data_IF_172956984368
#
_entry.id   IF_172956984368
#
_cell.length_a   1.000
_cell.length_b   1.000
_cell.length_c   1.000
_cell.angle_alpha   90.00
_cell.angle_beta   90.00
_cell.angle_gamma   90.00
#
_symmetry.space_group_name_H-M   'P 1'
#
loop_
_entity.id
_entity.type
_entity.pdbx_description
1 polymer ?
#
# COMPACT_ATOMS: atom_id res chain seq x y z
N UNK A 1 9.39 -12.67 33.66
CA UNK A 1 9.58 -13.59 33.85
C UNK A 1 11.12 -14.33 33.40
N UNK A 2 11.73 -14.67 34.59
CA UNK A 2 12.59 -15.60 34.22
C UNK A 2 12.81 -16.31 33.23
N UNK A 3 13.93 -16.96 32.79
CA UNK A 3 14.15 -18.10 31.61
C UNK A 3 13.82 -19.54 32.57
N UNK A 4 14.18 -19.30 33.61
CA UNK A 4 14.11 -20.65 34.44
C UNK A 4 12.54 -20.76 34.99
N UNK A 5 11.41 -19.79 35.50
CA UNK A 5 10.57 -20.45 35.36
C UNK A 5 9.38 -20.42 34.46
N UNK A 6 10.03 -20.03 33.54
CA UNK A 6 9.19 -20.68 31.99
C UNK A 6 9.37 -22.22 31.91
N UNK A 7 10.71 -23.13 31.78
CA UNK A 7 10.99 -24.43 31.96
C UNK A 7 9.97 -25.14 33.15
N UNK A 8 9.41 -24.62 34.50
CA UNK A 8 8.34 -25.34 34.85
C UNK A 8 6.85 -25.21 34.68
N UNK A 9 6.69 -24.12 34.16
CA UNK A 9 5.27 -23.36 33.73
C UNK A 9 5.07 -23.18 32.22
N UNK A 10 5.67 -24.08 31.33
CA UNK A 10 5.07 -23.44 29.91
C UNK A 10 4.54 -22.78 29.70
N UNK A 11 4.22 -21.36 29.69
CA UNK A 11 2.62 -20.82 29.45
C UNK A 11 2.89 -20.17 27.64
N UNK A 12 1.84 -20.13 27.12
CA UNK A 12 2.02 -19.51 25.91
C UNK A 12 2.89 -18.59 25.59
N UNK A 13 4.11 -18.09 24.90
CA UNK A 13 5.04 -17.35 24.74
C UNK A 13 3.67 -16.57 23.70
N UNK A 14 3.94 -15.36 24.23
CA UNK A 14 3.60 -14.11 23.08
C UNK A 14 4.78 -13.73 22.83
N UNK A 15 5.31 -13.97 21.79
CA UNK A 15 6.44 -13.37 20.98
C UNK A 15 5.82 -12.42 20.56
N UNK A 16 6.19 -10.65 21.27
CA UNK A 16 6.14 -9.41 20.79
C UNK A 16 7.25 -9.15 19.87
N UNK A 17 6.25 -9.57 18.84
CA UNK A 17 6.88 -9.58 17.21
C UNK A 17 7.03 -7.87 17.04
N UNK A 18 8.50 -7.32 17.31
CA UNK A 18 8.16 -5.89 16.97
C UNK A 18 7.50 -5.04 15.73
N UNK A 19 6.22 -4.62 15.81
CA UNK A 19 5.11 -4.49 14.61
C UNK A 19 6.23 -3.66 13.78
N UNK A 20 6.16 -3.74 12.62
CA UNK A 20 6.97 -2.97 11.58
C UNK A 20 5.75 -1.88 11.70
N UNK A 21 5.87 -0.44 11.28
CA UNK A 21 5.16 0.90 11.14
C UNK A 21 4.11 0.53 10.92
N UNK A 22 3.87 -0.63 9.41
CA UNK A 22 2.65 -1.09 8.76
C UNK A 22 2.00 -2.22 9.65
N UNK A 23 2.41 -2.99 10.29
CA UNK A 23 2.08 -4.44 11.14
C UNK A 23 0.89 -3.36 12.39
N UNK A 24 1.41 -1.86 12.77
CA UNK A 24 0.57 -1.14 13.59
C UNK A 24 -0.87 -1.21 13.36
N UNK A 25 -1.32 -1.39 12.31
CA UNK A 25 -2.83 -0.81 11.47
C UNK A 25 -3.02 -2.13 11.15
N UNK A 26 -2.58 -3.52 11.62
CA UNK A 26 -3.26 -4.70 11.61
C UNK A 26 -4.14 -4.70 13.34
N UNK A 27 -5.63 -4.30 12.66
CA UNK A 27 -6.54 -4.60 13.98
C UNK A 27 -6.83 -6.40 13.34
N UNK A 28 -6.44 -6.86 14.76
CA UNK A 28 -7.40 -8.20 14.72
C UNK A 28 -8.75 -8.16 14.44
N UNK A 29 -9.17 -8.21 13.25
CA UNK A 29 -10.67 -8.67 13.02
C UNK A 29 -10.83 -10.05 13.09
N UNK A 30 -12.00 -10.03 14.36
CA UNK A 30 -12.64 -11.98 14.42
C UNK A 30 -12.49 -12.46 13.22
N UNK A 31 -11.48 -13.56 12.71
CA UNK A 31 -11.85 -14.31 11.54
C UNK A 31 -9.91 -15.11 11.71
N UNK A 32 -9.65 -15.53 12.17
CA UNK A 32 -8.40 -16.11 11.72
C UNK A 32 -9.05 -17.11 10.57
N UNK A 33 -7.88 -16.60 9.39
CA UNK A 33 -7.88 -17.56 8.09
C UNK A 33 -7.21 -18.87 9.49
N UNK A 34 -7.60 -19.84 8.82
CA UNK A 34 -6.57 -21.24 9.13
C UNK A 34 -5.60 -20.98 8.58
N UNK A 35 -4.28 -20.91 9.15
CA UNK A 35 -3.26 -20.93 8.36
C UNK A 35 -2.64 -22.34 8.01
N UNK A 36 -3.54 -22.74 6.25
CA UNK A 36 -2.49 -23.19 5.50
C UNK A 36 -1.50 -22.58 4.89
N UNK A 37 -0.12 -22.38 5.06
CA UNK A 37 0.92 -21.92 4.23
C UNK A 37 0.81 -22.60 3.12
N UNK A 38 0.15 -22.38 2.14
CA UNK A 38 0.67 -22.72 0.67
C UNK A 38 1.66 -21.58 0.50
N UNK A 39 2.99 -21.74 0.89
CA UNK A 39 3.61 -21.06 -0.44
C UNK A 39 3.36 -21.05 -1.81
N UNK A 40 3.49 -19.88 -2.23
CA UNK A 40 2.98 -19.25 -3.18
C UNK A 40 1.35 -18.71 -3.74
N UNK A 41 0.67 -18.75 -1.99
CA UNK A 41 -0.73 -18.10 -2.41
C UNK A 41 -0.33 -16.43 -2.19
N UNK A 42 -1.59 -15.98 -2.69
CA UNK A 42 -2.03 -14.49 -2.48
C UNK A 42 -2.41 -14.29 -1.37
N UNK A 43 -1.99 -13.48 0.05
CA UNK A 43 -2.96 -13.78 0.81
C UNK A 43 -4.02 -12.75 0.90
N UNK A 44 -4.58 -12.58 1.20
CA UNK A 44 -5.91 -11.65 1.59
C UNK A 44 -6.13 -11.36 3.20
N UNK A 45 -6.15 -10.22 3.37
CA UNK A 45 -5.95 -9.57 4.66
C UNK A 45 -6.97 -7.98 4.79
N UNK A 46 -8.12 -7.89 6.00
CA UNK A 46 -8.20 -6.54 6.15
C UNK A 46 -7.18 -5.78 7.40
N UNK A 47 -7.07 -4.52 6.90
CA UNK A 47 -5.95 -3.78 7.82
C UNK A 47 -7.36 -1.98 8.05
N UNK A 48 -6.72 -1.56 9.06
CA UNK A 48 -7.15 -0.11 9.59
C UNK A 48 -6.49 0.37 9.33
N UNK A 49 -6.39 1.77 8.19
CA UNK A 49 -5.43 2.64 7.99
C UNK A 49 -6.11 3.92 8.84
N UNK A 50 -4.84 4.62 9.45
CA UNK A 50 -5.32 6.07 10.50
C UNK A 50 -5.47 6.87 9.62
N UNK A 51 -6.32 8.55 9.99
CA UNK A 51 -5.87 9.49 9.08
C UNK A 51 -4.74 9.88 8.55
N UNK A 52 -4.14 10.51 7.42
CA UNK A 52 -2.90 10.60 7.12
C UNK A 52 -2.69 11.52 6.34
N UNK A 53 -1.56 12.32 5.77
CA UNK A 53 -1.27 12.97 4.63
C UNK A 53 -0.98 12.32 3.11
N UNK A 54 -1.16 12.91 2.50
CA UNK A 54 -0.33 11.93 1.00
C UNK A 54 0.02 13.12 0.13
N UNK A 55 1.27 13.12 -0.04
CA UNK A 55 2.30 14.08 -0.70
C UNK A 55 2.61 13.24 -2.17
N UNK A 56 2.41 13.90 -3.33
CA UNK A 56 1.86 13.16 -4.43
C UNK A 56 2.28 14.25 -5.64
N UNK A 57 2.37 13.18 -6.72
CA UNK A 57 2.09 14.06 -8.22
C UNK A 57 0.99 12.88 -8.68
N UNK A 58 0.33 13.17 -9.62
CA UNK A 58 -0.88 12.54 -10.04
C UNK A 58 -1.05 12.89 -11.55
N UNK A 59 -1.56 12.02 -12.60
CA UNK A 59 -2.08 11.74 -13.77
C UNK A 59 -2.61 11.14 -14.33
N UNK A 60 -3.95 12.09 -15.01
CA UNK A 60 -5.33 11.36 -14.96
C UNK A 60 -5.25 10.62 -16.43
N UNK A 61 -4.36 10.46 -16.97
CA UNK A 61 -4.09 9.44 -18.42
C UNK A 61 -3.23 8.42 -18.70
N UNK A 62 -2.58 8.46 -17.39
CA UNK A 62 -1.59 7.41 -17.93
C UNK A 62 -2.57 6.15 -17.39
N UNK A 63 -1.86 4.61 -18.10
CA UNK A 63 -2.26 3.83 -17.82
C UNK A 63 -1.31 2.48 -17.55
N UNK A 64 -0.50 3.22 -16.34
CA UNK A 64 0.29 1.87 -15.80
C UNK A 64 1.79 2.47 -15.33
N UNK A 65 2.70 2.07 -14.61
CA UNK A 65 3.87 2.84 -14.30
C UNK A 65 4.75 3.49 -15.37
N UNK A 66 4.69 2.91 -16.63
CA UNK A 66 6.23 3.23 -17.35
C UNK A 66 5.10 4.52 -18.17
N UNK A 67 4.27 4.54 -18.37
CA UNK A 67 3.46 5.62 -19.38
C UNK A 67 3.28 6.98 -18.17
N UNK A 68 2.80 6.51 -16.87
CA UNK A 68 2.63 7.77 -16.12
C UNK A 68 4.11 8.22 -16.12
N UNK A 69 5.15 7.70 -15.96
CA UNK A 69 6.26 8.68 -15.60
C UNK A 69 7.05 9.02 -17.41
N UNK A 70 6.74 8.31 -18.43
CA UNK A 70 6.32 9.08 -19.72
C UNK A 70 5.76 10.21 -19.94
N UNK A 71 4.73 10.42 -19.25
CA UNK A 71 4.01 11.28 -19.56
C UNK A 71 3.96 12.64 -18.41
N UNK A 72 4.47 12.30 -17.53
CA UNK A 72 5.09 12.83 -15.88
C UNK A 72 6.45 13.71 -16.65
N UNK A 73 7.77 13.26 -17.43
CA UNK A 73 8.47 13.90 -17.96
C UNK A 73 8.44 14.72 -18.95
N UNK A 74 7.11 15.13 -19.45
CA UNK A 74 6.99 15.94 -20.05
C UNK A 74 6.44 17.41 -19.71
N UNK A 75 6.34 17.55 -18.23
CA UNK A 75 6.18 18.53 -17.63
C UNK A 75 7.15 18.71 -16.79
N UNK A 76 7.56 20.48 -16.84
CA UNK A 76 8.87 20.58 -16.63
C UNK A 76 9.42 20.53 -14.76
N UNK A 77 10.66 19.88 -14.14
CA UNK A 77 10.43 19.25 -13.07
C UNK A 77 9.95 17.93 -12.06
N UNK A 78 9.18 17.53 -13.20
CA UNK A 78 8.26 16.45 -12.78
C UNK A 78 8.78 14.84 -13.64
N UNK A 79 9.72 15.11 -14.16
CA UNK A 79 10.27 13.34 -14.48
C UNK A 79 10.97 12.63 -13.10
N UNK A 80 11.19 11.93 -13.15
CA UNK A 80 11.10 10.41 -12.08
C UNK A 80 12.42 10.45 -11.40
N UNK A 81 13.25 11.41 -11.51
CA UNK A 81 14.39 11.21 -10.83
C UNK A 81 14.56 12.61 -10.29
N UNK A 82 13.69 14.13 -10.62
CA UNK A 82 13.36 15.05 -9.93
C UNK A 82 12.09 14.81 -8.65
N UNK A 83 11.31 13.72 -8.90
CA UNK A 83 10.23 14.04 -7.99
C UNK A 83 10.71 12.76 -7.13
N UNK A 84 11.42 11.46 -7.41
CA UNK A 84 12.15 11.00 -6.35
C UNK A 84 13.13 11.35 -5.64
N UNK A 85 14.07 12.13 -6.21
CA UNK A 85 14.97 12.54 -5.05
C UNK A 85 14.28 13.73 -4.25
N UNK A 86 13.13 14.56 -4.78
CA UNK A 86 12.37 15.50 -3.84
C UNK A 86 11.60 15.20 -2.77
N UNK A 87 10.77 13.28 -2.99
CA UNK A 87 10.20 12.71 -2.33
C UNK A 87 11.15 12.07 -1.05
N UNK A 88 12.79 11.03 -1.68
CA UNK A 88 13.34 11.27 -0.85
C UNK A 88 13.79 11.81 0.86
N UNK A 89 13.68 13.06 -0.29
CA UNK A 89 14.05 14.53 0.99
C UNK A 89 12.97 15.03 2.13
N UNK A 90 12.11 14.32 1.77
CA UNK A 90 10.84 14.99 2.96
C UNK A 90 11.12 13.64 3.79
N UNK A 91 10.70 13.94 5.25
CA UNK A 91 11.12 13.52 6.79
C UNK A 91 10.01 13.12 7.28
N UNK A 92 10.24 11.97 8.24
CA UNK A 92 9.18 11.83 8.78
C UNK A 92 8.06 10.68 8.09
N UNK A 93 8.02 10.19 6.48
CA UNK A 93 7.41 9.28 6.13
C UNK A 93 6.85 8.05 6.83
N UNK A 94 5.64 7.67 6.81
CA UNK A 94 4.93 6.69 7.44
C UNK A 94 5.35 5.12 6.93
N UNK A 95 6.04 5.31 5.62
CA UNK A 95 6.39 3.77 5.21
C UNK A 95 7.93 3.92 4.94
N UNK A 96 8.98 5.07 5.65
CA UNK A 96 9.80 4.80 5.48
C UNK A 96 10.95 3.61 6.19
N UNK A 97 10.00 3.16 7.30
CA UNK A 97 11.04 2.27 8.47
C UNK A 97 11.34 0.96 7.68
N UNK A 98 12.78 1.18 7.64
CA UNK A 98 13.23 -0.22 7.77
C UNK A 98 13.70 -0.72 6.05
N UNK A 99 13.07 0.10 5.02
CA UNK A 99 13.70 -0.14 3.99
C UNK A 99 12.56 -1.49 3.12
N UNK A 100 11.72 -1.52 3.87
CA UNK A 100 10.48 -3.08 3.50
C UNK A 100 9.66 -2.68 2.95
N UNK A 101 9.08 -1.77 2.16
CA UNK A 101 8.00 -1.63 1.71
C UNK A 101 7.94 -0.98 0.47
N UNK A 102 8.83 -0.31 -0.08
CA UNK A 102 9.74 -0.08 -1.74
C UNK A 102 10.85 -0.30 -2.05
N UNK A 103 11.57 -0.42 -2.95
CA UNK A 103 12.56 -0.28 -3.45
C UNK A 103 14.07 0.35 -2.58
N UNK A 104 14.14 1.39 -2.30
CA UNK A 104 15.05 2.04 -1.63
C UNK A 104 15.19 2.41 0.00
N UNK A 105 13.86 1.88 0.42
CA UNK A 105 14.03 2.59 2.18
C UNK A 105 13.37 4.25 1.79
N UNK A 106 12.97 4.09 0.19
CA UNK A 106 12.44 5.62 0.29
C UNK A 106 11.21 6.04 1.00
N UNK A 107 10.70 5.13 1.14
CA UNK A 107 8.61 5.54 1.64
C UNK A 107 8.04 5.55 0.20
N UNK A 108 8.58 5.67 -0.93
CA UNK A 108 7.87 5.97 -2.02
C UNK A 108 6.86 4.96 -2.65
N UNK A 109 5.78 5.54 -3.33
CA UNK A 109 4.64 4.10 -3.26
C UNK A 109 3.96 4.68 -4.77
N UNK A 110 3.66 3.67 -5.72
CA UNK A 110 2.27 3.93 -6.23
C UNK A 110 0.70 4.27 -5.89
N UNK A 111 0.17 4.53 -6.12
CA UNK A 111 -1.07 4.52 -5.92
C UNK A 111 -2.15 5.31 -7.07
N UNK A 112 -3.73 5.21 -6.38
CA UNK A 112 -4.46 5.14 -7.69
C UNK A 112 -5.46 6.31 -6.69
N UNK A 113 -5.57 6.98 -7.00
CA UNK A 113 -6.85 8.46 -6.21
C UNK A 113 -8.09 7.88 -6.85
N UNK A 114 -9.13 7.79 -6.07
CA UNK A 114 -10.56 8.16 -7.36
C UNK A 114 -10.74 9.17 -7.09
N UNK A 115 -10.85 9.29 -8.31
CA UNK A 115 -11.02 10.66 -8.90
C UNK A 115 -12.15 10.73 -10.25
N UNK A 116 -13.07 11.30 -9.84
CA UNK A 116 -14.65 11.31 -11.06
C UNK A 116 -13.96 11.58 -11.99
N UNK A 117 -12.94 12.73 -12.01
CA UNK A 117 -12.32 13.15 -13.98
C UNK A 117 -11.43 11.84 -14.14
N UNK A 118 -11.23 11.12 -13.69
CA UNK A 118 -10.15 10.31 -13.95
C UNK A 118 -10.21 9.20 -15.12
N UNK A 119 -9.12 8.70 -15.75
CA UNK A 119 -9.47 7.58 -16.38
C UNK A 119 -10.14 6.30 -15.38
N UNK A 120 -11.00 5.43 -16.71
CA UNK A 120 -11.77 4.65 -16.07
C UNK A 120 -10.68 3.27 -15.88
N UNK A 121 -10.21 2.47 -15.47
CA UNK A 121 -9.19 1.50 -14.91
C UNK A 121 -9.47 0.30 -15.70
N UNK A 122 -8.58 -0.61 -15.59
CA UNK A 122 -9.32 -2.15 -15.51
C UNK A 122 -9.91 -2.92 -14.71
N UNK A 123 -10.39 -2.08 -13.28
CA UNK A 123 -10.91 -2.44 -12.52
C UNK A 123 -12.27 -1.48 -12.34
N UNK A 124 -12.59 -1.01 -13.68
CA UNK A 124 -14.19 -0.35 -14.00
C UNK A 124 -14.02 0.64 -13.20
N UNK A 125 -13.62 1.36 -12.44
CA UNK A 125 -13.33 2.25 -11.05
C UNK A 125 -12.34 3.37 -11.85
N UNK A 126 -13.02 5.15 -11.51
CA UNK A 126 -12.29 6.17 -12.40
C UNK A 126 -10.81 6.67 -11.34
N UNK A 127 -10.01 6.36 -11.93
CA UNK A 127 -8.63 6.46 -10.80
C UNK A 127 -7.85 7.63 -11.84
N UNK A 128 -7.24 8.61 -10.86
CA UNK A 128 -5.78 9.14 -11.33
C UNK A 128 -4.82 8.53 -10.98
N UNK A 129 -3.43 7.86 -11.47
CA UNK A 129 -2.31 7.60 -11.31
C UNK A 129 -1.71 8.40 -10.58
N UNK A 130 -0.99 7.93 -9.38
CA UNK A 130 -0.38 8.94 -8.55
C UNK A 130 1.33 8.45 -8.49
N UNK A 131 2.23 8.84 -7.93
CA UNK A 131 3.33 8.21 -6.81
C UNK A 131 3.58 9.59 -5.60
N UNK A 132 4.14 9.04 -4.68
CA UNK A 132 3.88 9.71 -3.43
C UNK A 132 4.56 9.08 -2.51
N UNK A 133 4.52 9.63 -0.92
CA UNK A 133 4.91 9.10 0.33
C UNK A 133 3.14 9.60 1.31
N UNK A 134 3.24 8.52 2.29
CA UNK A 134 2.39 8.43 2.89
C UNK A 134 3.09 9.71 4.29
N UNK A 135 2.42 10.47 4.93
CA UNK A 135 2.54 11.52 6.02
C UNK A 135 1.90 11.71 7.31
N UNK A 136 2.48 11.73 8.73
CA UNK A 136 1.41 12.06 9.46
C UNK A 136 0.55 12.68 9.71
N UNK A 137 -0.49 12.78 9.63
CA UNK A 137 -1.92 13.73 9.60
C UNK A 137 -1.85 14.93 10.10
N UNK A 138 -0.71 15.07 11.26
CA UNK A 138 -0.34 16.74 11.63
C UNK A 138 1.22 17.45 11.15
N UNK A 139 1.13 16.47 9.63
CA UNK A 139 2.19 16.81 9.10
C UNK A 139 2.23 18.24 8.76
N UNK A 140 3.35 19.11 9.29
CA UNK A 140 3.40 20.64 8.57
C UNK A 140 4.49 21.43 8.04
N UNK A 141 5.26 19.92 7.41
CA UNK A 141 6.76 20.17 6.54
C UNK A 141 6.00 21.04 5.34
N UNK A 142 7.10 21.17 4.51
CA UNK A 142 6.63 21.90 3.46
C UNK A 142 6.45 20.82 2.21
N UNK A 143 5.58 21.32 1.05
CA UNK A 143 5.25 20.83 0.42
C UNK A 143 6.14 21.31 -1.15
N UNK A 144 7.00 20.94 -2.14
CA UNK A 144 7.06 21.06 -3.09
C UNK A 144 6.00 21.34 -3.83
N UNK A 145 6.75 22.48 -4.67
CA UNK A 145 5.55 23.73 -6.09
C UNK A 145 5.10 22.24 -6.62
N UNK A 146 5.74 21.42 -7.13
CA UNK A 146 5.41 20.50 -8.01
C UNK A 146 4.46 19.44 -7.54
N UNK A 147 4.21 19.18 -6.90
CA UNK A 147 3.62 18.09 -5.47
C UNK A 147 1.95 19.00 -5.03
N UNK A 148 1.08 17.51 -4.81
CA UNK A 148 0.17 18.18 -3.91
C UNK A 148 -0.15 17.26 -2.99
N UNK A 149 -0.62 18.01 -1.70
CA UNK A 149 -0.83 17.29 -0.40
C UNK A 149 -1.90 17.26 0.06
N UNK A 150 -2.62 16.13 -0.12
CA UNK A 150 -4.56 15.77 0.48
C UNK A 150 -4.07 15.14 2.02
N UNK A 151 -5.22 15.58 2.19
CA UNK A 151 -5.60 14.24 3.62
C UNK A 151 -6.48 13.00 2.87
N UNK A 152 -5.77 12.43 3.79
CA UNK A 152 -6.70 11.12 3.66
C UNK A 152 -7.13 10.64 5.00
N UNK A 153 -8.24 10.46 4.78
CA UNK A 153 -9.12 10.08 6.14
C UNK A 153 -9.12 8.80 6.50
N UNK A 154 -9.05 8.34 7.74
CA UNK A 154 -8.94 6.86 8.11
C UNK A 154 -9.76 5.76 7.34
N UNK A 155 -9.73 4.77 7.24
CA UNK A 155 -10.37 3.51 6.73
C UNK A 155 -9.84 2.28 6.89
N UNK A 156 -10.91 1.39 6.14
CA UNK A 156 -10.98 0.26 6.50
C UNK A 156 -10.41 -0.39 4.55
N UNK A 157 -8.87 -1.00 4.42
CA UNK A 157 -8.37 -1.14 3.72
C UNK A 157 -8.50 -2.61 3.33
N UNK A 158 -8.72 -3.32 2.47
CA UNK A 158 -8.65 -4.97 1.69
C UNK A 158 -6.86 -4.91 1.26
N UNK A 159 -6.00 -5.95 1.75
CA UNK A 159 -4.68 -5.87 1.14
C UNK A 159 -4.57 -6.95 0.29
N UNK A 160 -4.27 -7.44 -0.73
CA UNK A 160 -3.86 -8.37 -1.43
C UNK A 160 -2.38 -8.52 -1.49
N UNK A 161 -1.57 -9.33 -0.89
CA UNK A 161 -0.29 -9.40 -0.72
C UNK A 161 0.34 -11.02 -1.28
N UNK A 162 1.71 -10.75 -2.16
CA UNK A 162 2.29 -11.85 -2.63
C UNK A 162 4.14 -11.77 -2.46
N UNK A 163 4.50 -12.75 -1.69
CA UNK A 163 5.57 -12.75 -1.68
C UNK A 163 6.23 -14.13 -0.11
N UNK A 164 7.88 -13.74 -0.50
CA UNK A 164 8.62 -13.12 -1.11
C UNK A 164 8.73 -14.56 -2.38
N UNK A 165 9.26 -13.21 -3.23
CA UNK A 165 9.31 -13.58 -4.99
C UNK A 165 10.60 -13.41 -5.25
N UNK A 166 11.33 -13.82 -6.63
CA UNK A 166 12.26 -13.11 -6.94
C UNK A 166 12.11 -11.83 -8.08
N UNK A 167 11.96 -10.69 -8.06
CA UNK A 167 11.64 -9.76 -8.80
C UNK A 167 11.69 -10.39 -10.39
N UNK A 168 13.22 -10.43 -10.67
CA UNK A 168 13.38 -10.33 -12.09
C UNK A 168 12.90 -11.44 -13.04
N UNK A 169 12.40 -12.56 -12.57
CA UNK A 169 12.03 -13.30 -12.88
C UNK A 169 10.27 -13.98 -12.80
N UNK A 170 9.82 -13.32 -11.45
CA UNK A 170 8.67 -13.99 -11.02
C UNK A 170 7.54 -12.49 -11.56
N UNK A 171 7.93 -11.62 -11.42
CA UNK A 171 6.97 -10.44 -11.22
C UNK A 171 5.69 -10.07 -11.67
N UNK A 172 6.04 -10.94 -13.01
CA UNK A 172 4.86 -10.71 -14.17
C UNK A 172 3.95 -12.21 -13.57
N UNK A 173 4.52 -13.04 -13.19
CA UNK A 173 3.28 -14.14 -13.06
C UNK A 173 3.04 -13.52 -11.21
N UNK A 174 3.64 -12.46 -10.66
CA UNK A 174 3.00 -13.07 -9.28
C UNK A 174 1.81 -11.68 -9.47
N UNK A 175 1.97 -10.58 -9.92
CA UNK A 175 1.03 -9.86 -10.51
C UNK A 175 0.06 -10.23 -11.10
N UNK A 176 -0.10 -11.17 -11.90
CA UNK A 176 -1.11 -12.10 -12.71
C UNK A 176 -2.13 -12.68 -11.41
N UNK A 177 -1.33 -13.28 -10.39
CA UNK A 177 -1.90 -13.90 -9.61
C UNK A 177 -2.75 -12.85 -8.19
N UNK A 178 -2.14 -11.69 -8.25
CA UNK A 178 -2.97 -10.95 -7.22
C UNK A 178 -4.30 -10.46 -7.87
N UNK A 179 -3.89 -9.92 -9.58
CA UNK A 179 -4.99 -9.48 -10.04
C UNK A 179 -5.98 -10.66 -9.91
N UNK A 180 -5.63 -11.68 -10.26
CA UNK A 180 -6.47 -12.96 -10.43
C UNK A 180 -7.12 -12.84 -8.86
N UNK A 181 -6.77 -12.92 -8.05
CA UNK A 181 -6.90 -12.64 -6.41
C UNK A 181 -8.47 -11.71 -6.23
N UNK A 182 -7.69 -10.18 -6.68
CA UNK A 182 -8.73 -9.28 -6.69
C UNK A 182 -10.19 -8.99 -7.73
N UNK A 183 -9.53 -10.19 -8.79
CA UNK A 183 -10.99 -10.33 -9.87
C UNK A 183 -12.25 -11.24 -8.77
N UNK A 184 -12.00 -12.40 -8.15
CA UNK A 184 -12.23 -13.48 -7.81
C UNK A 184 -12.69 -12.98 -6.10
N UNK A 185 -12.46 -12.15 -5.62
CA UNK A 185 -12.93 -11.86 -4.09
C UNK A 185 -14.13 -11.64 -3.76
N UNK A 186 -14.84 -12.11 -3.28
CA UNK A 186 -16.25 -12.48 -3.01
C UNK A 186 -16.43 -10.96 -1.91
N UNK A 187 -16.38 -9.65 -2.23
CA UNK A 187 -17.07 -8.77 -1.41
C UNK A 187 -18.33 -8.64 -0.72
N UNK A 188 -19.28 -9.43 -1.24
CA UNK A 188 -20.37 -9.47 -0.57
C UNK A 188 -20.66 -10.65 0.49
N UNK A 189 -19.99 -11.85 0.27
CA UNK A 189 -19.41 -12.79 1.61
C UNK A 189 -18.61 -12.19 2.62
N UNK A 190 -18.09 -11.08 2.08
CA UNK A 190 -16.96 -10.21 3.28
C UNK A 190 -17.86 -9.37 4.19
N UNK A 191 -18.90 -8.86 3.76
CA UNK A 191 -19.55 -7.94 4.69
C UNK A 191 -19.25 -6.22 4.05
N UNK A 192 -18.29 -6.20 2.94
CA UNK A 192 -17.61 -5.17 2.66
C UNK A 192 -17.53 -4.91 1.19
N UNK A 193 -17.51 -4.01 0.94
CA UNK A 193 -17.76 -3.08 -0.33
C UNK A 193 -16.44 -2.21 -0.72
N UNK A 194 -16.05 -1.97 -2.17
CA UNK A 194 -14.99 -0.66 -2.14
C UNK A 194 -15.25 0.60 -1.79
N UNK A 195 -14.76 0.92 -1.51
CA UNK A 195 -14.94 2.54 -0.79
C UNK A 195 -14.37 3.78 -1.83
N UNK A 196 -15.56 3.55 -2.84
CA UNK A 196 -15.41 4.83 -3.99
C UNK A 196 -15.88 6.12 -3.69
N UNK A 197 -15.70 6.37 -2.81
CA UNK A 197 -15.93 8.25 -1.84
C UNK A 197 -14.33 8.47 -3.09
N UNK A 198 -14.83 9.67 -3.55
CA UNK A 198 -13.57 10.28 -4.03
C UNK A 198 -12.48 10.90 -3.20
N UNK A 199 -11.28 10.85 -3.92
CA UNK A 199 -10.37 11.11 -2.81
C UNK A 199 -9.81 10.03 -2.16
N UNK A 200 -10.14 8.51 -1.70
CA UNK A 200 -10.24 7.62 -1.58
C UNK A 200 -9.07 6.89 -2.59
N UNK A 201 -8.19 6.56 -1.96
CA UNK A 201 -6.13 6.42 -1.96
C UNK A 201 -6.45 4.94 -2.23
N UNK A 202 -6.00 4.23 -3.46
CA UNK A 202 -5.22 2.77 -3.69
C UNK A 202 -4.04 2.76 -3.68
N UNK A 203 -3.18 1.83 -2.65
CA UNK A 203 -1.78 1.80 -2.27
C UNK A 203 -1.60 0.67 -3.39
N UNK A 204 -0.02 0.69 -3.48
CA UNK A 204 0.39 -0.02 -4.52
C UNK A 204 2.06 -0.18 -3.57
N UNK A 205 2.74 -1.01 -2.91
CA UNK A 205 3.63 -1.42 -2.44
C UNK A 205 4.66 -2.80 -3.73
N UNK A 206 5.67 -1.98 -3.60
CA UNK A 206 6.50 -2.97 -4.03
C UNK A 206 7.99 -3.09 -3.52
N UNK A 207 8.40 -4.16 -2.88
CA UNK A 207 9.49 -4.65 -2.53
C UNK A 207 10.09 -5.29 -3.65
N UNK A 208 11.24 -5.08 -4.36
CA UNK A 208 11.86 -5.10 -5.56
C UNK A 208 12.56 -7.76 -4.92
N UNK A 209 12.54 -7.94 -3.39
CA UNK A 209 12.87 -9.34 -3.54
C UNK A 209 11.77 -10.09 -2.53
N UNK A 210 11.04 -8.83 -2.14
CA UNK A 210 10.26 -9.68 -1.16
C UNK A 210 8.60 -10.26 -1.73
N UNK A 211 7.72 -8.73 -1.81
CA UNK A 211 6.31 -8.82 -2.17
C UNK A 211 6.10 -7.82 -3.21
N UNK A 212 4.49 -7.88 -3.43
CA UNK A 212 3.56 -7.07 -3.76
C UNK A 212 2.56 -6.82 -2.94
N UNK A 213 1.86 -5.91 -2.72
CA UNK A 213 1.01 -5.44 -1.74
C UNK A 213 0.03 -4.26 -2.31
N UNK A 214 -1.03 -5.07 -3.04
CA UNK A 214 -2.76 -3.70 -3.68
C UNK A 214 -3.21 -3.85 -2.45
N UNK A 215 -3.31 -2.77 -1.86
CA UNK A 215 -4.13 -2.17 -0.61
C UNK A 215 -5.37 -1.35 -0.92
N UNK A 216 -6.91 -1.64 -1.01
CA UNK A 216 -7.90 -1.36 -1.51
C UNK A 216 -9.05 -0.89 -0.41
N UNK A 217 -9.14 0.24 -0.52
CA UNK A 217 -10.25 1.06 -0.09
C UNK A 217 -11.07 0.62 0.48
N UNK A 218 -12.13 0.10 1.47
CA UNK A 218 -13.18 -0.60 1.14
C UNK A 218 -14.15 -0.05 2.63
N UNK A 219 -15.33 -0.32 2.69
CA UNK A 219 -16.31 0.15 4.01
C UNK A 219 -17.41 -1.17 3.88
N UNK A 220 -17.81 -1.38 4.77
CA UNK A 220 -18.89 -1.84 5.51
C UNK A 220 -19.90 -1.75 4.58
N UNK A 221 -20.95 -3.31 3.72
CA UNK A 221 -21.56 -3.16 2.52
C UNK A 221 -23.57 -2.74 3.47
#
# INVERSE_FOLDING_TARGET
>A
MSPSAYRTAPGPVVLRTILRPFDCYLTEGAGSPSETQNEGAVKTYFVHIPPHKFLHIRNYESIGYRDFWQRQAQIPGQDCETICGLLASIPGKLDDAGGKNNDAGSGQLMAWINEPTGRICSWGIPLAEACGVRLPADYAGPAPAQMQLMDVPAGEYLVFEHGPFDFETQSAAVEAKIEQAMRGFDYAASGYRLDLTPGRVFYFYHDCARFFKYVRPVCRA
#
